data_IF_457732206551
#
_entry.id   IF_457732206551
#
_cell.length_a   1.000
_cell.length_b   1.000
_cell.length_c   1.000
_cell.angle_alpha   90.00
_cell.angle_beta   90.00
_cell.angle_gamma   90.00
#
_symmetry.space_group_name_H-M   'P 1'
#
loop_
_entity.id
_entity.type
_entity.pdbx_description
1 polymer ?
#
# COMPACT_ATOMS: atom_id res chain seq x y z
N UNK A 1 15.55 -30.16 10.49
CA UNK A 1 14.44 -29.57 9.85
C UNK A 1 15.29 -28.68 8.83
N UNK A 2 15.02 -28.74 7.23
CA UNK A 2 15.37 -27.86 6.57
C UNK A 2 14.27 -27.00 5.79
N UNK A 3 15.05 -25.64 6.42
CA UNK A 3 13.95 -24.82 6.00
C UNK A 3 13.47 -24.62 4.55
N UNK A 4 12.67 -25.03 4.32
CA UNK A 4 11.88 -24.70 3.11
C UNK A 4 12.17 -23.32 2.29
N UNK A 5 11.85 -23.29 0.86
CA UNK A 5 11.91 -21.94 0.02
C UNK A 5 10.97 -21.50 1.09
N UNK A 6 12.25 -19.90 1.09
CA UNK A 6 11.83 -19.20 2.12
C UNK A 6 10.54 -17.83 0.68
N UNK A 7 9.33 -17.53 1.12
CA UNK A 7 8.78 -16.47 0.48
C UNK A 7 9.56 -15.48 0.08
N UNK A 8 9.54 -15.02 -1.23
CA UNK A 8 10.17 -13.73 -1.66
C UNK A 8 8.90 -12.98 -1.69
N UNK A 9 9.18 -11.40 -1.71
CA UNK A 9 7.78 -10.21 -2.20
C UNK A 9 7.88 -10.17 -3.69
N UNK A 10 8.46 -10.78 -4.42
CA UNK A 10 8.33 -11.08 -5.60
C UNK A 10 6.84 -12.21 -5.69
N UNK A 11 6.62 -13.14 -4.89
CA UNK A 11 5.91 -14.40 -4.77
C UNK A 11 4.83 -13.67 -4.07
N UNK A 12 4.44 -12.87 -3.65
CA UNK A 12 3.31 -12.29 -3.03
C UNK A 12 2.59 -11.13 -4.16
N UNK A 13 1.21 -12.29 -4.08
CA UNK A 13 -0.02 -11.43 -5.03
C UNK A 13 -0.17 -10.43 -4.41
N UNK A 14 -0.86 -9.13 -5.02
CA UNK A 14 -1.35 -8.33 -3.92
C UNK A 14 -2.44 -7.11 -4.79
N UNK A 15 -3.40 -6.68 -4.33
CA UNK A 15 -4.19 -5.82 -4.84
C UNK A 15 -3.99 -3.94 -4.61
N UNK A 16 -4.68 -3.14 -4.39
CA UNK A 16 -4.05 -1.80 -4.31
C UNK A 16 -5.85 -1.23 -4.85
N UNK A 17 -6.04 0.00 -4.12
CA UNK A 17 -7.05 0.35 -3.46
C UNK A 17 -6.57 2.02 -3.23
N UNK A 18 -7.08 2.84 -4.41
CA UNK A 18 -6.23 4.04 -4.33
C UNK A 18 -7.46 5.16 -4.36
N UNK A 19 -8.02 5.46 -3.72
CA UNK A 19 -8.85 7.09 -3.38
C UNK A 19 -8.36 8.37 -4.19
N UNK A 20 -9.37 8.77 -4.79
CA UNK A 20 -9.19 10.27 -5.74
C UNK A 20 -10.24 11.34 -5.22
N UNK A 21 -10.01 12.40 -5.05
CA UNK A 21 -10.79 13.21 -4.36
C UNK A 21 -11.07 14.34 -5.86
N UNK A 22 -12.07 14.95 -6.15
CA UNK A 22 -12.51 15.62 -7.23
C UNK A 22 -12.67 14.81 -8.28
N UNK A 23 -12.90 13.63 -8.80
CA UNK A 23 -12.47 12.84 -10.27
C UNK A 23 -14.02 12.52 -10.06
N UNK A 24 -14.43 12.99 -11.23
CA UNK A 24 -15.81 11.81 -11.95
C UNK A 24 -15.43 10.29 -11.71
N UNK A 25 -15.83 9.41 -11.69
CA UNK A 25 -15.96 7.99 -11.74
C UNK A 25 -15.98 7.42 -13.24
N UNK A 26 -16.71 8.20 -14.08
CA UNK A 26 -16.64 7.98 -15.65
C UNK A 26 -15.72 8.28 -16.04
N UNK A 27 -15.04 9.38 -15.79
CA UNK A 27 -13.41 9.94 -16.19
C UNK A 27 -12.47 9.06 -15.90
N UNK A 28 -12.69 8.68 -14.65
CA UNK A 28 -11.69 7.86 -14.15
C UNK A 28 -11.48 6.29 -14.80
N UNK A 29 -12.31 6.06 -14.68
CA UNK A 29 -12.53 4.95 -15.62
C UNK A 29 -12.40 4.82 -16.98
N UNK A 30 -12.43 6.00 -17.94
CA UNK A 30 -12.02 6.12 -19.34
C UNK A 30 -10.36 5.98 -19.36
N UNK A 31 -10.00 7.21 -18.01
CA UNK A 31 -8.28 7.14 -18.18
C UNK A 31 -7.56 5.71 -17.85
N UNK A 32 -8.09 4.65 -16.70
CA UNK A 32 -8.01 3.65 -16.90
C UNK A 32 -7.99 3.11 -17.47
N UNK A 33 -8.77 2.45 -18.45
CA UNK A 33 -8.89 1.94 -19.91
C UNK A 33 -8.23 2.12 -20.64
N UNK A 34 -7.65 3.56 -21.37
CA UNK A 34 -6.85 4.15 -22.35
C UNK A 34 -5.52 3.94 -21.56
N UNK A 35 -5.34 3.52 -20.16
CA UNK A 35 -4.21 3.29 -19.94
C UNK A 35 -3.63 1.64 -19.94
N UNK A 36 -4.52 0.81 -19.80
CA UNK A 36 -4.48 -0.11 -20.00
C UNK A 36 -4.31 -1.38 -21.11
N UNK A 37 -3.39 -2.02 -21.74
CA UNK A 37 -3.84 -2.51 -23.19
C UNK A 37 -4.67 -3.16 -23.04
N UNK A 38 -5.28 -2.93 -24.21
CA UNK A 38 -7.01 -3.35 -24.82
C UNK A 38 -8.21 -2.88 -23.45
N UNK A 39 -7.95 -2.27 -23.03
CA UNK A 39 -8.88 -1.50 -22.15
C UNK A 39 -10.26 -1.34 -22.27
N UNK A 40 -11.07 -1.74 -21.63
CA UNK A 40 -12.52 -1.42 -21.94
C UNK A 40 -13.18 -0.98 -21.01
N UNK A 41 -13.90 0.29 -20.70
CA UNK A 41 -14.52 0.74 -19.30
C UNK A 41 -16.31 0.44 -19.92
N UNK A 42 -17.14 -0.16 -19.19
CA UNK A 42 -18.26 0.22 -19.01
C UNK A 42 -19.15 0.21 -17.80
N UNK A 43 -20.10 0.64 -17.32
CA UNK A 43 -20.99 0.95 -15.86
C UNK A 43 -21.50 -0.56 -15.95
N UNK A 44 -21.39 -0.83 -14.52
CA UNK A 44 -22.09 -2.08 -14.22
C UNK A 44 -23.25 -1.96 -13.63
N UNK A 45 -23.05 -0.74 -12.78
CA UNK A 45 -24.01 -0.18 -11.48
C UNK A 45 -24.50 1.53 -11.57
N UNK A 46 -25.23 1.42 -10.69
CA UNK A 46 -25.29 3.60 -10.11
C UNK A 46 -23.78 4.13 -10.36
N UNK A 47 -23.28 2.82 -9.18
CA UNK A 47 -22.09 3.53 -8.66
C UNK A 47 -20.82 3.22 -8.77
N UNK A 48 -20.52 1.96 -9.82
CA UNK A 48 -19.36 1.39 -9.98
C UNK A 48 -18.99 0.79 -11.40
N UNK A 49 -17.91 1.40 -11.80
CA UNK A 49 -17.73 0.97 -13.63
C UNK A 49 -16.30 0.06 -13.52
N UNK A 50 -16.59 -0.73 -14.32
CA UNK A 50 -15.72 -1.96 -14.67
C UNK A 50 -14.35 -1.86 -15.61
N UNK A 51 -13.19 -1.97 -16.08
CA UNK A 51 -12.58 -1.89 -16.49
C UNK A 51 -11.65 -3.26 -16.78
N UNK A 52 -11.75 -3.80 -18.03
CA UNK A 52 -11.64 -4.87 -18.39
C UNK A 52 -10.29 -4.88 -19.03
N UNK A 53 -9.09 -5.56 -18.68
CA UNK A 53 -7.72 -5.15 -19.31
C UNK A 53 -7.68 -7.06 -20.36
N UNK A 54 -6.58 -6.62 -21.12
CA UNK A 54 -6.18 -7.72 -22.33
C UNK A 54 -6.17 -8.67 -21.62
N UNK A 55 -5.79 -9.09 -20.32
CA UNK A 55 -5.67 -10.67 -19.49
C UNK A 55 -7.10 -11.07 -19.16
N UNK A 56 -8.40 -10.34 -18.99
CA UNK A 56 -9.21 -10.41 -18.97
C UNK A 56 -9.72 -10.50 -17.79
N UNK A 57 -8.67 -9.52 -16.91
CA UNK A 57 -8.81 -8.94 -15.50
C UNK A 57 -9.53 -7.74 -15.49
N UNK A 58 -10.09 -7.75 -14.22
CA UNK A 58 -11.44 -6.42 -13.83
C UNK A 58 -11.12 -5.73 -13.28
N UNK A 59 -10.69 -4.22 -13.39
CA UNK A 59 -10.35 -2.60 -12.45
C UNK A 59 -11.65 -2.63 -11.91
N UNK A 60 -11.85 -2.11 -10.87
CA UNK A 60 -13.56 -1.72 -10.27
C UNK A 60 -12.94 -0.07 -10.54
N UNK A 61 -14.11 0.48 -10.64
CA UNK A 61 -13.95 2.21 -10.28
C UNK A 61 -14.98 2.54 -9.25
N UNK A 62 -15.47 2.62 -8.07
CA UNK A 62 -15.99 3.03 -7.13
C UNK A 62 -16.30 4.58 -7.02
N UNK A 63 -17.82 4.81 -7.03
CA UNK A 63 -18.63 6.40 -6.72
C UNK A 63 -18.15 5.97 -4.37
N UNK A 64 -17.31 6.63 -4.13
CA UNK A 64 -17.10 6.55 -2.58
C UNK A 64 -18.05 7.76 -2.16
N UNK A 65 -18.84 8.37 -2.91
CA UNK A 65 -19.57 9.30 -1.85
C UNK A 65 -20.13 9.04 -0.89
N UNK A 66 -20.40 8.16 -0.60
CA UNK A 66 -21.46 7.49 0.82
C UNK A 66 -20.26 6.65 1.99
N UNK A 67 -19.14 7.00 1.61
CA UNK A 67 -18.22 6.56 2.69
C UNK A 67 -17.79 7.20 3.72
N UNK A 68 -17.80 8.93 3.33
CA UNK A 68 -17.43 9.61 4.26
C UNK A 68 -18.23 10.87 4.97
N UNK A 69 -18.55 10.50 6.45
CA UNK A 69 -18.76 11.84 7.27
C UNK A 69 -19.15 12.67 6.74
N UNK A 70 -20.95 12.95 6.96
CA UNK A 70 -21.86 13.73 7.33
C UNK A 70 -21.79 15.02 8.06
N UNK A 71 -20.34 15.38 8.38
CA UNK A 71 -19.54 15.75 9.11
C UNK A 71 -18.60 17.30 8.38
N UNK A 72 -18.71 16.74 7.24
CA UNK A 72 -17.38 17.37 6.62
C UNK A 72 -18.17 18.20 5.04
N UNK A 73 -18.58 20.18 5.28
CA UNK A 73 -19.17 20.22 4.17
C UNK A 73 -19.14 20.09 2.30
N UNK A 74 -19.95 19.96 2.04
CA UNK A 74 -20.16 18.72 0.43
C UNK A 74 -19.64 17.74 0.24
N UNK A 75 -20.09 16.85 -0.22
CA UNK A 75 -19.79 15.86 -0.75
C UNK A 75 -18.77 16.23 -2.38
N UNK A 76 -17.12 16.22 -1.85
CA UNK A 76 -16.77 16.20 -2.91
C UNK A 76 -16.68 14.87 -3.81
N UNK A 77 -16.77 15.03 -5.28
CA UNK A 77 -16.41 13.89 -6.15
C UNK A 77 -15.88 12.60 -5.61
N UNK A 78 -15.55 11.54 -5.26
CA UNK A 78 -15.02 10.84 -4.75
C UNK A 78 -14.90 9.78 -5.10
N UNK A 79 -13.55 9.08 -5.86
CA UNK A 79 -13.60 7.87 -6.90
C UNK A 79 -12.77 6.73 -6.33
N UNK A 80 -12.83 5.66 -6.19
CA UNK A 80 -12.05 4.68 -5.77
C UNK A 80 -11.40 3.75 -6.94
N UNK A 81 -10.15 3.58 -7.51
CA UNK A 81 -9.62 2.74 -7.75
C UNK A 81 -9.06 1.90 -7.17
N UNK A 82 -10.08 0.11 -7.90
CA UNK A 82 -9.74 -0.98 -6.77
C UNK A 82 -9.09 -1.95 -8.19
N UNK A 83 -7.49 -1.98 -7.95
CA UNK A 83 -7.05 -3.22 -9.15
C UNK A 83 -7.40 -4.53 -9.01
N UNK A 84 -7.16 -5.68 -9.62
CA UNK A 84 -7.45 -6.94 -9.90
C UNK A 84 -6.28 -7.34 -8.63
N UNK A 85 -6.15 -8.70 -8.58
CA UNK A 85 -5.20 -9.65 -7.95
C UNK A 85 -4.13 -9.38 -8.72
N UNK A 86 -2.91 -8.51 -8.47
CA UNK A 86 -1.58 -8.26 -9.48
C UNK A 86 -0.80 -8.99 -8.70
N UNK A 87 0.22 -9.24 -10.08
CA UNK A 87 1.51 -9.91 -9.29
C UNK A 87 2.72 -8.81 -9.20
N UNK A 88 4.12 -9.00 -9.08
CA UNK A 88 5.09 -8.23 -8.64
C UNK A 88 5.24 -7.77 -10.15
N UNK A 89 5.59 -8.36 -11.28
CA UNK A 89 5.74 -7.62 -12.45
C UNK A 89 4.71 -6.73 -13.44
N UNK A 90 3.38 -6.66 -12.62
CA UNK A 90 2.16 -6.20 -12.72
C UNK A 90 2.68 -4.31 -12.26
N UNK A 91 3.68 -4.31 -11.32
CA UNK A 91 3.76 -3.31 -10.43
C UNK A 91 4.58 -1.88 -11.71
N UNK A 92 5.28 -1.98 -12.41
CA UNK A 92 5.85 -0.92 -13.91
C UNK A 92 4.49 -0.30 -14.54
N UNK A 93 3.47 -1.61 -14.90
CA UNK A 93 2.27 -0.88 -15.02
C UNK A 93 1.10 -0.12 -14.55
N UNK A 94 1.40 -0.43 -13.00
CA UNK A 94 0.31 0.19 -12.27
C UNK A 94 1.02 1.42 -11.71
N UNK A 95 2.45 1.95 -11.80
CA UNK A 95 2.80 2.96 -11.90
C UNK A 95 3.08 3.52 -12.87
N UNK A 96 2.52 2.99 -14.46
CA UNK A 96 2.78 3.94 -15.46
C UNK A 96 0.61 4.57 -15.32
N UNK A 97 0.11 3.72 -14.93
CA UNK A 97 -1.42 3.76 -14.66
C UNK A 97 -1.31 4.94 -13.45
N UNK A 98 -0.72 5.09 -12.36
CA UNK A 98 -1.26 6.24 -11.32
C UNK A 98 -0.06 7.47 -12.16
N UNK A 99 0.59 7.43 -12.77
CA UNK A 99 1.04 8.58 -13.61
C UNK A 99 0.25 9.40 -14.50
N UNK A 100 -0.32 8.51 -14.61
CA UNK A 100 -1.34 8.99 -16.15
C UNK A 100 -2.67 9.36 -15.10
N UNK A 101 -3.15 8.86 -14.39
CA UNK A 101 -4.22 9.58 -13.53
C UNK A 101 -3.63 10.44 -12.73
N UNK A 102 -2.55 10.82 -11.97
CA UNK A 102 -2.20 11.98 -11.57
C UNK A 102 -2.39 13.13 -12.40
N UNK A 103 -1.92 13.18 -13.84
CA UNK A 103 -1.45 14.13 -14.95
C UNK A 103 -2.96 14.38 -15.31
N UNK A 104 -3.97 13.53 -15.91
CA UNK A 104 -5.22 13.88 -16.16
C UNK A 104 -5.92 14.43 -15.00
N UNK A 105 -5.72 14.47 -13.93
CA UNK A 105 -6.63 14.75 -13.21
C UNK A 105 -6.15 16.36 -11.88
N UNK A 106 -5.30 16.08 -11.94
CA UNK A 106 -4.36 17.14 -11.38
C UNK A 106 -4.59 16.82 -9.82
N UNK A 107 -5.21 15.53 -9.19
CA UNK A 107 -4.69 15.00 -8.25
C UNK A 107 -3.35 14.76 -7.76
N UNK A 108 -3.07 16.37 -6.97
CA UNK A 108 -2.00 16.28 -6.16
C UNK A 108 -2.37 15.48 -4.63
N UNK A 109 -1.69 14.37 -4.55
CA UNK A 109 -2.19 13.76 -2.72
C UNK A 109 -2.40 14.55 -2.12
N UNK A 110 -3.56 14.63 -1.07
CA UNK A 110 -3.78 15.19 0.01
C UNK A 110 -4.38 14.14 0.65
N UNK A 111 -4.71 14.64 2.19
CA UNK A 111 -4.97 13.32 3.12
C UNK A 111 -6.40 12.30 3.20
N UNK A 112 -7.10 12.91 2.03
CA UNK A 112 -8.11 11.98 1.71
C UNK A 112 -7.51 11.23 0.12
N UNK A 113 -6.26 11.45 -0.51
CA UNK A 113 -6.18 10.56 -1.55
C UNK A 113 -4.96 10.01 -1.04
N UNK A 114 -5.38 8.52 -0.85
CA UNK A 114 -3.84 7.67 -0.98
C UNK A 114 -4.54 5.96 -1.39
N UNK A 115 -3.45 5.65 -1.12
CA UNK A 115 -3.18 4.16 -1.84
C UNK A 115 -2.90 3.01 -0.75
N UNK A 116 -4.04 2.15 -0.93
CA UNK A 116 -3.98 1.19 0.19
C UNK A 116 -3.36 -0.37 -0.42
N UNK A 117 -2.90 -1.07 0.59
CA UNK A 117 -2.17 -2.22 -0.50
C UNK A 117 -2.67 -3.54 0.60
N UNK A 118 -3.32 -4.19 -0.37
CA UNK A 118 -3.77 -5.72 0.27
C UNK A 118 -2.65 -6.73 -0.31
N UNK A 119 -2.51 -7.65 0.36
CA UNK A 119 -1.54 -9.26 0.35
C UNK A 119 -2.62 -10.10 0.32
N UNK A 120 -2.21 -10.94 -0.70
CA UNK A 120 -2.58 -12.26 -0.64
C UNK A 120 -1.82 -12.98 0.32
N UNK A 121 -1.70 -13.65 1.81
CA UNK A 121 -0.80 -14.41 2.63
C UNK A 121 -1.05 -15.90 2.47
N UNK A 122 -1.72 -16.76 1.86
CA UNK A 122 -2.11 -17.96 1.57
C UNK A 122 -3.17 -18.03 2.14
N UNK A 123 -4.76 -18.95 1.08
CA UNK A 123 -5.46 -19.34 1.44
C UNK A 123 -6.00 -19.94 3.59
N UNK A 124 -6.56 -19.59 3.80
CA UNK A 124 -6.64 -19.70 5.34
C UNK A 124 -5.27 -19.58 6.43
N UNK A 125 -4.45 -18.70 5.79
CA UNK A 125 -2.85 -18.31 6.39
C UNK A 125 -3.02 -17.47 7.50
N UNK A 126 -4.36 -18.29 8.75
CA UNK A 126 -4.01 -17.15 9.59
C UNK A 126 -2.92 -16.75 10.25
N UNK A 127 -1.70 -17.45 10.77
CA UNK A 127 -0.89 -17.35 11.36
C UNK A 127 -0.25 -16.13 10.92
N UNK A 128 -0.11 -15.94 9.71
CA UNK A 128 0.89 -14.63 8.80
C UNK A 128 -0.18 -13.42 9.08
N UNK A 129 -1.34 -13.72 8.79
CA UNK A 129 -2.26 -12.71 9.26
C UNK A 129 -1.81 -11.97 10.41
N UNK A 130 -1.93 -13.20 11.82
CA UNK A 130 -1.47 -12.21 13.05
C UNK A 130 0.17 -11.95 13.14
N UNK A 131 0.83 -12.53 12.48
CA UNK A 131 2.14 -11.53 12.20
C UNK A 131 2.38 -10.84 11.35
N UNK A 132 1.58 -10.56 10.25
CA UNK A 132 1.71 -8.88 9.51
C UNK A 132 0.96 -7.83 10.91
N UNK A 133 0.09 -8.00 11.74
CA UNK A 133 -0.51 -7.62 12.33
C UNK A 133 0.60 -7.33 13.42
N UNK A 134 1.26 -7.77 13.80
CA UNK A 134 2.33 -7.92 15.23
C UNK A 134 3.85 -7.27 14.86
N UNK A 135 3.76 -7.76 13.10
CA UNK A 135 4.73 -6.75 12.86
C UNK A 135 4.39 -5.55 12.31
N UNK A 136 3.26 -5.01 12.14
CA UNK A 136 2.85 -3.79 12.35
C UNK A 136 2.57 -2.79 13.43
N UNK A 137 2.58 -3.83 14.59
CA UNK A 137 2.72 -3.09 16.24
C UNK A 137 3.88 -2.83 16.41
N UNK A 138 5.01 -3.94 16.52
CA UNK A 138 6.05 -3.65 16.74
C UNK A 138 6.79 -2.72 16.21
N UNK A 139 6.34 -2.54 15.11
CA UNK A 139 7.39 -1.25 14.37
C UNK A 139 6.54 0.25 13.80
N UNK A 140 5.30 0.30 14.31
CA UNK A 140 4.39 1.45 14.52
C UNK A 140 5.37 2.49 14.28
N UNK A 141 5.78 3.13 14.99
CA UNK A 141 6.44 4.32 15.64
C UNK A 141 7.34 4.50 14.07
N UNK A 142 8.00 3.60 13.74
CA UNK A 142 9.38 3.68 12.85
C UNK A 142 8.45 3.73 11.29
N UNK A 143 7.31 3.35 11.28
CA UNK A 143 6.95 3.18 10.20
C UNK A 143 5.80 4.45 9.70
N UNK A 144 5.07 5.08 10.72
CA UNK A 144 4.55 6.00 10.66
C UNK A 144 5.34 7.37 10.32
N UNK A 145 6.52 7.02 10.90
CA UNK A 145 7.69 8.52 10.62
C UNK A 145 8.53 7.98 8.80
N UNK A 146 8.31 6.56 8.54
CA UNK A 146 8.90 6.40 7.57
C UNK A 146 8.27 6.91 6.33
N UNK A 147 6.55 6.73 6.83
CA UNK A 147 5.95 6.94 5.56
C UNK A 147 5.03 7.92 5.63
N UNK A 148 5.48 8.95 6.56
CA UNK A 148 4.87 10.28 6.77
C UNK A 148 3.27 10.23 7.24
N UNK A 149 3.24 9.18 6.81
CA UNK A 149 1.55 9.22 8.04
C UNK A 149 1.58 9.79 9.21
N UNK A 150 0.06 10.30 9.17
CA UNK A 150 -0.27 11.15 10.53
C UNK A 150 -1.49 9.72 11.23
N UNK A 151 -0.85 9.63 12.07
CA UNK A 151 -1.73 9.26 13.08
C UNK A 151 -3.15 9.26 13.67
N UNK A 152 -3.74 10.44 13.24
CA UNK A 152 -4.79 11.06 13.33
C UNK A 152 -6.19 11.17 11.68
N UNK A 153 -4.92 10.50 10.66
CA UNK A 153 -5.64 10.02 9.62
C UNK A 153 -5.69 8.28 9.58
N UNK A 154 -5.86 8.13 10.73
CA UNK A 154 -6.07 6.10 10.86
C UNK A 154 -7.77 6.27 11.32
N UNK A 155 -8.47 6.60 9.97
CA UNK A 155 -9.82 5.92 10.47
C UNK A 155 -10.46 4.63 9.87
N UNK A 156 -10.61 3.58 10.40
CA UNK A 156 -11.06 1.96 10.31
C UNK A 156 -12.59 1.93 9.36
N UNK A 157 -13.32 2.98 9.58
CA UNK A 157 -14.49 2.44 9.33
C UNK A 157 -15.44 2.99 8.35
N UNK A 158 -14.51 3.35 7.56
CA UNK A 158 -15.16 3.20 5.73
C UNK A 158 -15.23 2.27 4.84
N UNK A 159 -14.23 1.21 5.43
CA UNK A 159 -13.74 0.15 4.96
C UNK A 159 -14.47 -0.96 4.39
N UNK A 160 -15.21 -1.36 5.87
CA UNK A 160 -15.93 -2.50 6.00
C UNK A 160 -16.63 -2.58 4.76
N UNK A 161 -17.28 -1.54 3.75
CA UNK A 161 -18.14 -1.82 2.95
C UNK A 161 -17.54 -2.19 1.86
N UNK A 162 -16.94 -0.82 1.75
CA UNK A 162 -16.01 -1.45 -0.05
C UNK A 162 -15.27 -2.62 -0.07
N UNK A 163 -14.59 -2.77 1.25
CA UNK A 163 -13.99 -4.46 1.93
C UNK A 163 -15.07 -5.96 1.18
N UNK A 164 -16.34 -5.61 1.51
CA UNK A 164 -17.15 -6.37 1.52
C UNK A 164 -17.61 -6.14 -0.30
N UNK A 165 -17.48 -5.58 -0.71
CA UNK A 165 -18.17 -4.97 -2.33
C UNK A 165 -17.17 -5.63 -3.51
N UNK A 166 -15.97 -5.41 -3.03
CA UNK A 166 -15.18 -5.70 -3.92
C UNK A 166 -13.77 -6.74 -3.30
N UNK A 167 -13.79 -7.37 -2.52
CA UNK A 167 -13.06 -8.06 -1.49
C UNK A 167 -13.83 -9.47 -1.96
N UNK A 168 -14.91 -9.59 -1.55
CA UNK A 168 -15.75 -10.64 -1.37
C UNK A 168 -15.26 -11.71 -1.19
N UNK A 169 -15.09 -12.19 0.24
CA UNK A 169 -14.36 -13.92 0.28
C UNK A 169 -12.72 -14.03 -0.10
N UNK A 170 -12.55 -12.98 -0.21
CA UNK A 170 -10.77 -13.18 -0.73
C UNK A 170 -9.99 -13.27 0.18
N UNK A 171 -8.86 -14.38 0.86
CA UNK A 171 -8.44 -13.84 1.85
C UNK A 171 -7.31 -12.80 1.58
N UNK A 172 -7.51 -11.86 1.47
CA UNK A 172 -6.73 -10.59 1.38
C UNK A 172 -6.26 -9.95 2.76
N UNK A 173 -5.36 -9.74 3.15
CA UNK A 173 -5.00 -8.99 4.37
C UNK A 173 -4.05 -7.77 3.76
N UNK A 174 -4.56 -6.16 4.46
CA UNK A 174 -4.46 -5.47 4.88
C UNK A 174 -3.03 -5.17 4.80
N UNK A 175 -1.95 -4.44 4.27
CA UNK A 175 -0.73 -4.33 4.97
C UNK A 175 -0.54 -3.36 5.85
N UNK A 176 -0.80 -2.62 5.65
CA UNK A 176 -0.42 -1.17 6.39
C UNK A 176 -2.31 -0.57 6.77
N UNK A 177 -2.68 -0.47 7.83
CA UNK A 177 -4.45 0.10 8.27
C UNK A 177 -3.98 0.97 8.05
N UNK A 178 -3.64 2.35 6.58
CA UNK A 178 -3.58 3.37 6.64
C UNK A 178 -3.37 3.90 5.46
N UNK A 179 -3.80 4.88 5.10
CA UNK A 179 -3.56 5.18 3.47
C UNK A 179 -1.70 5.75 3.67
N UNK A 180 -1.32 4.37 3.12
CA UNK A 180 0.24 3.94 2.88
C UNK A 180 0.87 5.57 2.31
N UNK A 181 0.70 5.47 1.05
CA UNK A 181 1.41 6.65 0.42
C UNK A 181 -0.02 7.72 0.18
N UNK A 182 0.17 9.13 1.13
CA UNK A 182 -0.71 10.28 0.71
C UNK A 182 -0.70 11.09 -0.46
N UNK A 183 -0.04 10.43 -1.16
CA UNK A 183 0.92 11.14 -2.47
C UNK A 183 0.70 9.41 -3.56
N UNK A 184 -0.31 10.46 -5.24
CA UNK A 184 -0.20 9.60 -6.17
C UNK A 184 1.37 9.90 -6.92
N UNK A 185 2.03 9.99 -6.15
CA UNK A 185 3.70 10.05 -6.74
C UNK A 185 4.13 8.28 -6.78
N UNK A 186 4.16 8.10 -7.77
CA UNK A 186 4.49 6.96 -8.76
C UNK A 186 6.02 6.32 -8.34
N UNK A 187 6.79 7.08 -7.46
CA UNK A 187 8.10 6.77 -6.75
C UNK A 187 8.00 6.68 -5.40
N UNK A 188 6.95 7.55 -4.63
CA UNK A 188 6.28 7.04 -3.61
C UNK A 188 5.45 5.69 -3.42
N UNK A 189 4.71 5.65 -3.92
CA UNK A 189 3.80 4.13 -4.30
C UNK A 189 4.81 3.24 -4.55
N UNK A 190 5.73 3.20 -5.62
CA UNK A 190 6.73 1.98 -5.40
C UNK A 190 7.38 1.79 -4.52
N UNK A 191 7.90 2.40 -3.74
CA UNK A 191 8.65 2.17 -2.37
C UNK A 191 7.87 1.48 -1.50
N UNK A 192 6.22 1.92 -1.58
CA UNK A 192 5.70 2.03 -0.24
C UNK A 192 5.17 0.31 -0.69
N UNK A 193 4.98 -0.29 -1.92
CA UNK A 193 4.51 -1.50 -2.23
C UNK A 193 5.79 -2.54 -2.58
N UNK A 194 6.81 -2.11 -2.36
CA UNK A 194 8.02 -3.09 -2.25
C UNK A 194 8.59 -3.32 -0.83
N UNK A 195 7.97 -2.06 0.21
CA UNK A 195 7.61 -2.08 1.79
C UNK A 195 6.60 -2.96 2.07
N UNK A 196 5.23 -2.99 1.64
CA UNK A 196 4.33 -3.84 2.01
C UNK A 196 4.25 -5.18 1.88
N UNK A 197 4.83 -5.56 0.50
CA UNK A 197 5.18 -6.52 -0.16
C UNK A 197 6.40 -7.67 0.48
N UNK A 198 7.45 -7.01 1.01
CA UNK A 198 8.25 -7.80 2.10
C UNK A 198 7.91 -7.70 3.22
N UNK A 199 7.35 -6.99 3.92
CA UNK A 199 6.39 -7.35 5.20
C UNK A 199 5.50 -8.27 5.76
N UNK A 200 4.82 -8.57 3.85
CA UNK A 200 3.88 -9.85 3.73
C UNK A 200 4.71 -11.10 3.36
N UNK A 201 5.89 -10.84 2.83
CA UNK A 201 6.82 -12.31 2.57
C UNK A 201 7.41 -12.82 4.14
N UNK A 202 7.58 -11.78 4.84
CA UNK A 202 8.05 -11.72 6.27
C UNK A 202 6.79 -12.26 7.20
N UNK A 203 6.09 -11.98 7.10
CA UNK A 203 4.57 -12.40 7.85
C UNK A 203 4.48 -13.67 7.25
N UNK A 204 4.67 -14.19 6.08
CA UNK A 204 4.37 -15.92 5.34
C UNK A 204 5.35 -16.64 6.35
N UNK A 205 6.94 -15.88 6.38
CA UNK A 205 8.07 -17.13 6.68
C UNK A 205 7.91 -17.07 7.91
N UNK A 206 7.55 -16.19 9.01
CA UNK A 206 7.85 -16.65 10.09
C UNK A 206 7.05 -17.41 10.54
N UNK A 207 7.50 -17.94 11.64
CA UNK A 207 6.24 -18.80 12.52
C UNK A 207 5.91 -18.42 13.53
N UNK A 208 6.26 -17.26 14.19
CA UNK A 208 6.06 -15.85 15.02
C UNK A 208 6.49 -14.71 15.30
N UNK A 209 5.44 -14.07 15.39
CA UNK A 209 6.13 -12.54 15.62
C UNK A 209 5.36 -11.75 16.90
N UNK A 210 6.32 -11.32 17.04
CA UNK A 210 6.30 -10.63 18.52
C UNK A 210 5.42 -9.27 18.24
N UNK A 211 4.36 -8.77 18.96
CA UNK A 211 4.14 -7.25 18.85
C UNK A 211 4.56 -6.09 19.69
N UNK A 212 5.38 -6.80 20.56
CA UNK A 212 6.18 -5.69 21.59
C UNK A 212 6.92 -4.36 20.77
N UNK A 213 6.49 -3.67 20.95
CA UNK A 213 7.31 -2.10 20.32
C UNK A 213 8.93 -2.30 20.94
N UNK A 214 10.03 -2.71 19.90
CA UNK A 214 11.23 -2.38 20.05
C UNK A 214 11.62 -1.40 20.46
N UNK A 215 12.30 -0.81 21.61
CA UNK A 215 13.16 0.76 21.89
C UNK A 215 14.09 1.01 20.91
N UNK A 216 14.36 1.65 20.21
CA UNK A 216 15.05 2.07 18.96
C UNK A 216 15.87 3.23 19.36
N UNK A 217 16.86 3.32 19.94
CA UNK A 217 17.84 4.49 20.02
C UNK A 217 18.30 5.53 19.18
N UNK A 218 18.61 4.76 17.98
CA UNK A 218 19.20 5.43 16.68
C UNK A 218 17.69 4.49 15.29
N UNK A 219 16.57 4.95 15.27
CA UNK A 219 15.85 4.42 14.30
C UNK A 219 16.54 4.49 12.80
N UNK A 220 16.86 5.36 12.87
CA UNK A 220 17.44 5.08 11.27
C UNK A 220 18.07 3.93 10.95
N UNK A 221 18.96 3.64 11.93
CA UNK A 221 19.64 2.30 11.70
C UNK A 221 19.07 1.01 11.66
N UNK A 222 18.30 1.06 12.73
CA UNK A 222 17.05 -0.03 13.02
C UNK A 222 15.90 -0.38 11.88
N UNK A 223 15.58 1.04 11.33
CA UNK A 223 14.53 0.61 9.81
C UNK A 223 15.91 -0.01 8.77
N UNK A 224 16.81 0.73 8.64
CA UNK A 224 17.93 -0.69 7.73
C UNK A 224 18.00 -1.77 8.30
N UNK A 225 18.12 -2.10 9.16
CA UNK A 225 18.44 -3.30 9.76
C UNK A 225 16.96 -4.36 9.35
N UNK A 226 15.89 -3.77 9.70
CA UNK A 226 14.45 -4.24 9.73
C UNK A 226 14.78 -4.58 7.67
N UNK A 227 14.50 -3.33 6.83
CA UNK A 227 14.86 -3.61 5.66
C UNK A 227 15.71 -4.82 4.75
N UNK A 228 16.71 -4.48 5.52
CA UNK A 228 18.03 -5.89 5.25
C UNK A 228 17.01 -6.95 5.45
N UNK A 229 16.95 -7.64 6.68
CA UNK A 229 15.64 -8.75 7.09
C UNK A 229 14.77 -9.62 6.80
N UNK A 230 14.45 -8.22 5.46
CA UNK A 230 13.42 -8.06 4.46
C UNK A 230 13.52 -8.87 3.42
N UNK A 231 15.13 -9.07 3.12
CA UNK A 231 15.85 -8.90 1.94
C UNK A 231 15.37 -7.74 0.49
N UNK A 232 15.14 -6.57 1.44
CA UNK A 232 15.37 -5.14 0.57
C UNK A 232 16.95 -4.66 0.63
N UNK A 233 17.46 -5.73 -0.35
CA UNK A 233 18.61 -5.45 -0.53
C UNK A 233 19.28 -5.40 -1.71
N UNK A 234 20.53 -4.79 -2.49
CA UNK A 234 20.91 -4.28 -4.48
C UNK A 234 19.91 -2.92 -4.35
N UNK A 235 20.34 -2.66 -5.61
CA UNK A 235 20.57 -1.38 -6.02
C UNK A 235 18.91 -1.28 -6.67
N UNK A 236 17.85 -2.02 -6.76
CA UNK A 236 16.70 -2.22 -7.17
C UNK A 236 16.14 -1.56 -5.70
N UNK A 237 16.33 -2.07 -4.85
CA UNK A 237 15.82 -1.06 -3.35
C UNK A 237 16.51 0.29 -2.71
N UNK A 238 17.50 0.67 -3.61
CA UNK A 238 18.36 1.73 -3.10
C UNK A 238 17.37 3.01 -2.71
N UNK A 239 16.43 3.31 -4.31
CA UNK A 239 15.86 4.48 -4.11
C UNK A 239 14.57 4.24 -2.86
N UNK A 240 14.43 3.28 -2.90
CA UNK A 240 13.20 3.21 -1.49
C UNK A 240 14.03 3.05 -0.11
N UNK A 241 14.90 2.67 0.19
CA UNK A 241 15.83 2.68 1.52
C UNK A 241 16.24 4.05 1.72
N UNK A 242 16.57 5.02 0.24
CA UNK A 242 17.41 6.33 0.31
C UNK A 242 16.08 7.16 0.63
N UNK A 243 14.70 6.76 0.80
CA UNK A 243 13.59 8.06 0.63
C UNK A 243 12.91 7.58 1.80
N UNK A 244 13.09 6.32 2.68
CA UNK A 244 12.69 6.10 4.30
C UNK A 244 14.03 6.51 5.09
N UNK A 245 14.72 6.24 4.90
CA UNK A 245 16.15 6.36 5.89
C UNK A 245 15.61 7.74 6.04
N UNK A 246 16.04 8.83 5.16
CA UNK A 246 15.83 10.21 4.83
C UNK A 246 14.92 11.16 6.34
N UNK A 247 13.91 10.05 6.36
CA UNK A 247 12.47 10.81 7.06
C UNK A 247 12.74 10.59 8.51
N UNK A 248 13.56 9.37 9.11
CA UNK A 248 14.04 8.57 10.36
C UNK A 248 15.15 9.55 10.82
N UNK A 249 15.19 9.89 12.40
CA UNK A 249 16.56 10.33 13.36
C UNK A 249 17.69 9.32 12.95
N UNK A 250 18.97 10.17 13.26
CA UNK A 250 19.61 9.30 13.82
C UNK A 250 20.81 9.15 12.19
N UNK A 251 21.82 8.50 12.32
CA UNK A 251 22.59 7.65 11.19
C UNK A 251 22.06 6.18 10.83
N UNK A 252 22.69 5.82 9.69
CA UNK A 252 22.48 4.49 9.23
C UNK A 252 23.55 3.37 9.64
N UNK A 253 24.76 3.80 10.29
CA UNK A 253 25.65 2.77 10.36
C UNK A 253 26.00 2.65 11.61
N UNK A 254 25.56 3.46 12.95
CA UNK A 254 25.80 2.51 13.99
C UNK A 254 24.47 2.37 14.52
N UNK A 255 24.56 1.56 15.52
CA UNK A 255 23.33 1.05 16.75
C UNK A 255 23.06 2.48 17.82
N UNK A 256 23.77 2.57 18.17
CA UNK A 256 23.76 3.77 19.19
C UNK A 256 23.94 4.81 18.77
N UNK A 257 23.12 6.23 19.09
CA UNK A 257 23.31 7.70 18.58
C UNK A 257 24.69 8.09 18.84
N UNK A 258 25.59 8.47 17.70
CA UNK A 258 26.44 9.30 18.18
C UNK A 258 26.48 10.38 18.85
N UNK A 259 26.86 10.36 20.07
CA UNK A 259 27.23 11.57 20.98
C UNK A 259 27.91 12.60 20.25
N UNK A 260 27.28 13.62 19.85
CA UNK A 260 27.91 15.11 19.34
C UNK A 260 28.81 15.52 20.38
N UNK A 261 29.89 14.92 20.63
CA UNK A 261 30.84 15.85 21.55
C UNK A 261 31.34 16.97 20.88
N UNK A 262 30.30 17.87 20.93
CA UNK A 262 31.06 19.54 21.02
C UNK A 262 31.87 19.85 21.98
#
# INVERSE_FOLDING_TARGET
MEDGPKTTLQQIPYRVSIAMLGVDCAYAAAIVARCLPGGQAHKDDEVTWLVEDCLGRTWAVIDGADDIDAMFEKPRDRCVLVSPLLAYEDMDGLLCLLREVRSATGVEGGPSCGMRVFAFLGEGNWQAKVNLQNLFCSKRALLFRALKTDLEAFRPRAQERIDRIVFGGEDLCEVFPYDAASSLDPDEAKATLQLALAAAAQAVNQERVSAKPGKAENERYAFRCWMVRMGLIGDEYKPMRRRFLKRLPGDSATKALRSNSR
#
